data_IF_732244990386
#
_entry.id   IF_732244990386
#
_cell.length_a   1.000
_cell.length_b   1.000
_cell.length_c   1.000
_cell.angle_alpha   90.00
_cell.angle_beta   90.00
_cell.angle_gamma   90.00
#
_symmetry.space_group_name_H-M   'P 1'
#
loop_
_entity.id
_entity.type
_entity.pdbx_description
1 polymer ?
#
# COMPACT_ATOMS: atom_id res chain seq x y z
N UNK A 1 7.11 -18.25 -2.11
CA UNK A 1 7.69 -17.11 -2.55
C UNK A 1 6.81 -15.84 -2.31
N UNK A 2 7.10 -15.07 -1.20
CA UNK A 2 6.20 -13.84 -0.97
C UNK A 2 6.92 -12.61 -2.10
N UNK A 3 6.43 -12.31 -3.18
CA UNK A 3 7.18 -11.22 -4.20
C UNK A 3 6.44 -10.06 -3.63
N UNK A 4 6.62 -8.72 -2.37
CA UNK A 4 6.59 -8.04 -2.54
C UNK A 4 6.38 -7.11 -3.70
N UNK A 5 4.84 -6.42 -4.18
CA UNK A 5 4.59 -6.14 -5.40
C UNK A 5 5.57 -4.46 -5.35
N UNK A 6 6.27 -4.42 -6.38
CA UNK A 6 6.56 -2.95 -6.25
C UNK A 6 6.30 -1.91 -7.32
N UNK A 7 5.92 -0.73 -6.94
CA UNK A 7 5.36 0.77 -7.83
C UNK A 7 5.90 0.71 -9.09
N UNK A 8 7.84 0.70 -8.89
CA UNK A 8 9.04 0.24 -10.47
C UNK A 8 8.44 -0.61 -11.38
N UNK A 9 7.58 -1.84 -10.78
CA UNK A 9 7.70 -3.06 -12.12
C UNK A 9 6.80 -2.55 -13.19
N UNK A 10 5.46 -1.53 -12.93
CA UNK A 10 5.05 -0.52 -14.62
C UNK A 10 5.85 -0.02 -14.80
N UNK A 11 5.90 -0.64 -16.47
CA UNK A 11 6.85 -0.04 -17.57
C UNK A 11 6.05 1.25 -17.98
N UNK A 12 4.70 1.29 -17.68
CA UNK A 12 4.10 2.35 -18.29
C UNK A 12 3.82 3.28 -16.89
N UNK A 13 4.19 4.32 -16.99
CA UNK A 13 4.68 5.89 -15.94
C UNK A 13 2.38 6.18 -16.07
N UNK A 14 1.98 5.78 -16.67
CA UNK A 14 1.02 6.23 -16.74
C UNK A 14 -0.50 5.33 -16.01
N UNK A 15 0.24 3.66 -16.22
CA UNK A 15 -0.52 2.81 -15.56
C UNK A 15 -0.23 2.48 -14.42
N UNK A 16 0.66 3.24 -12.97
CA UNK A 16 1.17 3.10 -12.36
C UNK A 16 -0.24 3.28 -11.18
N UNK A 17 -0.75 4.46 -10.93
CA UNK A 17 -1.81 4.48 -9.59
C UNK A 17 -2.74 3.70 -10.13
N UNK A 18 -3.15 2.90 -11.38
CA UNK A 18 -4.17 1.64 -11.73
C UNK A 18 -3.33 0.52 -11.07
N UNK A 19 -2.56 0.53 -11.05
CA UNK A 19 -1.79 -0.78 -10.74
C UNK A 19 -1.40 -0.91 -9.17
N UNK A 20 -1.37 0.09 -8.59
CA UNK A 20 -1.28 0.51 -6.96
C UNK A 20 -2.54 0.15 -6.32
N UNK A 21 -3.56 1.06 -7.18
CA UNK A 21 -5.04 1.06 -6.40
C UNK A 21 -5.53 -0.54 -6.44
N UNK A 22 -5.42 -1.55 -7.50
CA UNK A 22 -5.54 -2.90 -7.73
C UNK A 22 -4.70 -3.82 -6.80
N UNK A 23 -3.20 -3.42 -6.57
CA UNK A 23 -2.49 -4.78 -5.62
C UNK A 23 -3.36 -4.02 -4.28
N UNK A 24 -3.52 -2.65 -3.63
CA UNK A 24 -3.72 -2.76 -2.44
C UNK A 24 -5.01 -2.91 -1.96
N UNK A 25 -6.26 -3.28 -3.34
CA UNK A 25 -7.59 -3.80 -3.01
C UNK A 25 -7.31 -5.55 -2.91
N UNK A 26 -6.55 -6.01 -3.40
CA UNK A 26 -5.69 -7.11 -3.28
C UNK A 26 -5.14 -7.69 -2.10
N UNK A 27 -4.73 -6.55 -1.52
CA UNK A 27 -3.56 -7.01 -0.31
C UNK A 27 -4.85 -7.05 0.86
N UNK A 28 -4.50 -8.35 1.08
CA UNK A 28 -5.50 -8.70 2.87
C UNK A 28 -4.90 -8.33 3.86
N UNK A 29 -3.24 -7.86 4.47
CA UNK A 29 -2.74 -7.60 5.11
C UNK A 29 -2.05 -6.03 5.02
N UNK A 30 -1.48 -5.06 6.43
CA UNK A 30 -1.22 -4.00 6.34
C UNK A 30 0.35 -3.89 5.45
N UNK A 31 1.21 -5.03 5.03
CA UNK A 31 2.37 -5.34 4.63
C UNK A 31 2.19 -5.19 3.16
N UNK A 32 1.30 -5.48 2.57
CA UNK A 32 0.53 -5.99 1.14
C UNK A 32 0.28 -4.75 0.60
N UNK A 33 -0.66 -4.12 1.65
CA UNK A 33 -0.77 -2.93 1.08
C UNK A 33 -0.04 -1.85 1.17
N UNK A 34 1.04 -1.78 1.73
CA UNK A 34 2.34 -1.07 1.56
C UNK A 34 3.45 -1.63 0.94
N UNK A 35 3.71 -2.63 0.21
CA UNK A 35 4.05 -3.56 -0.96
C UNK A 35 5.64 -3.70 -0.17
N UNK A 36 5.52 -3.90 1.04
CA UNK A 36 6.67 -4.21 1.76
C UNK A 36 6.66 -5.99 2.38
N UNK A 37 7.52 -6.19 2.38
CA UNK A 37 7.91 -7.69 3.27
C UNK A 37 7.46 -7.22 5.13
N UNK A 38 6.95 -8.61 5.71
CA UNK A 38 6.61 -8.63 7.20
C UNK A 38 8.23 -9.12 7.57
N UNK A 39 9.11 -8.48 7.14
CA UNK A 39 10.37 -8.43 7.70
C UNK A 39 10.81 -6.96 7.38
N UNK A 40 10.09 -5.90 6.68
CA UNK A 40 10.65 -4.74 6.45
C UNK A 40 10.92 -3.92 7.60
N UNK A 41 12.00 -2.82 7.54
CA UNK A 41 11.72 -1.82 9.03
C UNK A 41 11.38 -0.66 8.79
N UNK A 42 11.08 0.22 9.74
CA UNK A 42 10.12 0.87 9.73
C UNK A 42 10.36 2.02 9.03
N UNK A 43 11.71 2.15 8.39
CA UNK A 43 12.26 3.00 7.20
C UNK A 43 11.69 2.55 5.82
N UNK A 44 11.98 0.91 5.78
CA UNK A 44 11.37 0.25 4.66
C UNK A 44 9.86 0.97 4.86
N UNK A 45 9.06 0.86 5.61
CA UNK A 45 8.09 0.90 5.41
C UNK A 45 6.83 2.50 4.98
N UNK A 46 7.94 3.44 5.80
CA UNK A 46 7.69 4.96 5.52
C UNK A 46 8.54 5.28 4.16
N UNK A 47 9.11 4.58 3.54
CA UNK A 47 9.99 4.91 1.98
C UNK A 47 8.54 4.16 0.90
N UNK A 48 8.25 2.95 1.21
CA UNK A 48 7.02 2.74 0.59
C UNK A 48 6.13 3.40 0.90
N UNK A 49 5.37 3.64 1.99
CA UNK A 49 4.44 4.87 2.09
C UNK A 49 4.63 6.09 1.52
N UNK A 50 5.67 6.79 1.10
CA UNK A 50 6.44 8.04 0.52
C UNK A 50 5.88 7.73 -0.95
N UNK A 51 6.81 6.85 -1.02
CA UNK A 51 6.11 6.24 -2.72
C UNK A 51 5.04 5.77 -3.21
N UNK A 52 3.79 5.66 -2.21
CA UNK A 52 2.41 5.06 -2.53
C UNK A 52 2.10 6.31 -2.82
N UNK A 53 2.02 7.20 -1.99
CA UNK A 53 1.61 8.60 -1.40
C UNK A 53 1.65 9.59 -2.94
N UNK A 54 2.94 9.49 -3.28
CA UNK A 54 3.01 10.34 -4.13
C UNK A 54 2.37 10.09 -5.48
N UNK A 55 2.26 8.63 -6.09
CA UNK A 55 1.88 8.04 -7.17
C UNK A 55 0.26 8.00 -7.25
N UNK A 56 -0.06 8.00 -6.34
CA UNK A 56 -1.94 7.60 -6.18
C UNK A 56 -2.62 9.18 -5.83
N UNK A 57 -1.44 10.59 -5.76
CA UNK A 57 -2.13 11.93 -5.34
C UNK A 57 -2.85 12.22 -6.00
N UNK A 58 -4.35 12.52 -6.24
CA UNK A 58 -5.26 13.09 -6.64
C UNK A 58 -4.62 14.02 -8.00
N UNK A 59 -3.71 14.63 -7.92
CA UNK A 59 -3.09 16.01 -8.92
C UNK A 59 -2.40 15.28 -9.95
N UNK A 60 -1.95 14.13 -9.68
CA UNK A 60 -1.36 13.27 -10.55
C UNK A 60 -2.15 12.17 -11.27
N UNK A 61 -3.60 11.82 -11.13
CA UNK A 61 -4.51 10.79 -11.21
C UNK A 61 -5.39 11.78 -11.77
N UNK A 62 -5.46 13.48 -11.75
CA UNK A 62 -6.18 14.23 -12.20
C UNK A 62 -5.78 14.24 -13.93
N UNK A 63 -4.76 14.12 -14.21
CA UNK A 63 -3.72 13.66 -15.74
C UNK A 63 -3.96 12.82 -16.42
N UNK A 64 -5.02 11.58 -15.85
CA UNK A 64 -5.29 10.83 -16.56
C UNK A 64 -6.53 10.45 -17.30
N UNK A 65 -6.77 10.38 -18.39
CA UNK A 65 -8.22 9.99 -18.99
C UNK A 65 -9.05 9.15 -18.26
N UNK A 66 -8.90 8.56 -17.30
CA UNK A 66 -10.13 7.82 -16.72
C UNK A 66 -9.79 8.53 -14.95
N UNK A 67 -9.66 9.75 -15.11
CA UNK A 67 -9.20 10.41 -13.39
C UNK A 67 -10.49 10.32 -12.75
N UNK A 68 -11.91 10.61 -13.54
CA UNK A 68 -13.04 10.74 -12.40
C UNK A 68 -13.10 9.11 -11.27
N UNK A 69 -13.18 8.00 -12.18
CA UNK A 69 -13.29 6.59 -11.49
C UNK A 69 -11.84 6.55 -10.34
N UNK A 70 -11.07 6.76 -11.00
CA UNK A 70 -9.37 7.12 -10.28
C UNK A 70 -9.52 7.73 -9.10
N UNK A 71 -9.53 8.93 -9.43
CA UNK A 71 -9.78 10.06 -7.73
C UNK A 71 -10.09 9.03 -6.94
N UNK A 72 -11.91 8.57 -6.89
CA UNK A 72 -12.86 8.18 -6.14
C UNK A 72 -12.17 6.84 -5.37
N UNK A 73 -11.25 5.94 -5.99
CA UNK A 73 -10.49 4.45 -5.84
C UNK A 73 -8.97 5.48 -5.12
N UNK A 74 -8.61 6.06 -5.54
CA UNK A 74 -7.06 6.63 -5.23
C UNK A 74 -7.35 7.01 -3.52
N UNK A 75 -8.25 7.98 -3.02
CA UNK A 75 -8.98 8.12 -2.13
C UNK A 75 -9.01 7.35 -0.90
N UNK A 76 -9.69 5.98 -0.88
CA UNK A 76 -10.06 5.33 -0.36
C UNK A 76 -8.63 4.03 -0.17
N UNK A 77 -7.97 4.31 -1.52
CA UNK A 77 -6.89 3.68 -1.20
C UNK A 77 -5.44 4.64 -0.22
N UNK A 78 -5.43 5.77 -0.44
CA UNK A 78 -4.88 6.39 0.26
C UNK A 78 -4.83 6.56 2.01
N UNK A 79 -6.40 5.99 2.50
CA UNK A 79 -6.83 6.21 3.68
C UNK A 79 -6.27 4.44 3.57
N UNK A 80 -6.77 3.18 3.58
CA UNK A 80 -6.10 2.15 3.49
C UNK A 80 -4.47 2.29 3.89
N UNK A 81 -3.72 2.73 2.87
CA UNK A 81 -2.23 2.75 3.05
C UNK A 81 -2.08 3.64 4.55
N UNK A 82 -2.30 5.03 4.25
CA UNK A 82 -2.14 5.44 5.72
C UNK A 82 -2.64 4.68 6.97
N UNK A 83 -3.74 3.76 7.18
CA UNK A 83 -4.22 2.99 8.26
C UNK A 83 -3.16 1.91 8.36
N UNK A 84 -2.59 1.62 7.07
CA UNK A 84 -1.84 0.40 7.28
C UNK A 84 0.01 1.25 7.19
N UNK A 85 -0.03 2.34 7.12
CA UNK A 85 1.47 2.75 7.90
C UNK A 85 1.43 3.17 9.24
N UNK A 86 0.49 3.68 9.55
CA UNK A 86 -0.21 3.89 10.90
C UNK A 86 0.54 2.85 12.28
N UNK A 87 0.30 1.54 12.01
CA UNK A 87 -0.34 0.34 12.78
C UNK A 87 1.35 -0.29 12.20
N UNK A 88 2.09 -0.35 11.36
CA UNK A 88 3.83 -0.49 10.83
C UNK A 88 4.63 0.11 11.54
N UNK A 89 4.19 1.67 11.41
CA UNK A 89 5.35 2.80 11.63
C UNK A 89 5.48 2.69 13.52
N UNK A 90 4.63 2.73 14.28
CA UNK A 90 4.59 2.10 15.72
C UNK A 90 4.64 0.97 15.83
N UNK A 91 5.97 0.66 16.83
CA UNK A 91 6.27 -0.53 17.41
C UNK A 91 5.53 -1.41 18.03
N UNK A 92 4.59 -0.55 19.08
CA UNK A 92 3.73 -1.63 19.92
C UNK A 92 2.92 -1.81 18.95
N UNK A 93 1.79 -0.78 18.53
CA UNK A 93 1.07 -1.43 17.52
C UNK A 93 0.92 -2.39 16.26
N UNK A 94 2.43 -2.74 15.42
CA UNK A 94 2.88 -3.46 14.37
C UNK A 94 3.08 -5.06 15.68
N UNK A 95 3.72 -5.10 16.34
CA UNK A 95 3.59 -6.17 17.54
C UNK A 95 2.44 -6.52 17.42
N UNK A 96 1.22 -5.80 18.52
CA UNK A 96 -0.08 -6.08 18.55
C UNK A 96 -0.55 -6.81 17.20
N UNK A 97 -0.80 -6.13 16.21
CA UNK A 97 -1.24 -6.48 14.54
C UNK A 97 0.09 -7.94 13.86
N UNK A 98 1.41 -7.81 14.30
CA UNK A 98 1.85 -9.34 14.28
C UNK A 98 1.41 -10.44 15.09
N UNK A 99 1.11 -10.31 16.20
CA UNK A 99 0.06 -11.21 17.20
C UNK A 99 -0.46 -11.62 16.64
N UNK A 100 -2.06 -10.77 16.31
CA UNK A 100 -3.35 -10.95 15.44
C UNK A 100 -3.12 -11.52 14.32
N UNK A 101 -2.58 -11.49 14.03
CA UNK A 101 -2.22 -12.05 11.90
C UNK A 101 -1.77 -13.42 12.53
N UNK A 102 -0.43 -13.78 12.94
CA UNK A 102 -0.53 -15.04 13.47
C UNK A 102 -1.37 -16.01 13.90
N UNK A 103 -2.07 -15.24 14.74
CA UNK A 103 -3.11 -16.07 15.24
C UNK A 103 -4.50 -16.42 14.46
N UNK A 104 -4.65 -15.87 13.25
CA UNK A 104 -5.71 -15.78 12.51
C UNK A 104 -5.07 -16.82 11.26
N UNK A 105 -3.99 -17.06 11.39
CA UNK A 105 -3.42 -18.43 10.82
C UNK A 105 -3.68 -19.72 11.25
N UNK A 106 -4.03 -19.52 12.59
CA UNK A 106 -3.73 -20.93 13.37
C UNK A 106 -5.66 -21.85 13.70
N UNK A 107 -5.86 -22.46 12.17
CA UNK A 107 -6.95 -23.19 12.29
C UNK A 107 -7.31 -24.02 11.15
#
# INVERSE_FOLDING_TARGET
>A
ETHAWSPDDVKVVADKPRYIIQQVRKARNHYEVLGVKSSANRQAVRSAYQQISLRIHPDKVQSFESAASLLKEAEAIFKLVSAAYEVLSDKDKRAAYEKSIRSTQAF
#
